data_IF_712851462219
#
_entry.id   IF_712851462219
#
_cell.length_a   1.000
_cell.length_b   1.000
_cell.length_c   1.000
_cell.angle_alpha   90.00
_cell.angle_beta   90.00
_cell.angle_gamma   90.00
#
_symmetry.space_group_name_H-M   'P 1'
#
loop_
_entity.id
_entity.type
_entity.pdbx_description
1 polymer ?
#
# COMPACT_ATOMS: atom_id res chain seq x y z
N UNK A 1 -22.63 8.93 13.59
CA UNK A 1 -22.56 7.74 12.91
C UNK A 1 -21.76 6.86 13.25
N UNK A 2 -21.73 5.56 13.11
CA UNK A 2 -20.63 4.55 13.36
C UNK A 2 -20.59 4.25 12.13
N UNK A 3 -19.03 4.25 11.61
CA UNK A 3 -18.28 4.01 10.68
C UNK A 3 -17.54 2.58 10.92
N UNK A 4 -17.64 1.45 9.94
CA UNK A 4 -17.21 0.46 9.73
C UNK A 4 -15.97 0.57 9.34
N UNK A 5 -14.84 -0.27 10.03
CA UNK A 5 -13.31 0.17 9.82
C UNK A 5 -13.37 -0.80 8.45
N UNK A 6 -12.51 -0.76 7.26
CA UNK A 6 -12.47 -1.86 6.53
C UNK A 6 -10.80 -1.77 6.18
N UNK A 7 -10.54 -2.95 6.09
CA UNK A 7 -8.97 -3.40 6.04
C UNK A 7 -9.25 -4.66 4.72
N UNK A 8 -8.18 -4.44 3.95
CA UNK A 8 -7.88 -5.61 2.85
C UNK A 8 -6.68 -5.48 2.68
N UNK A 9 -6.58 -7.25 2.53
CA UNK A 9 -5.73 -7.92 1.98
C UNK A 9 -5.39 -8.22 0.81
N UNK A 10 -5.55 -7.46 -0.69
CA UNK A 10 -6.06 -8.06 -1.73
C UNK A 10 -5.14 -8.65 -2.27
N UNK A 11 -5.34 -9.58 -3.62
CA UNK A 11 -4.61 -10.23 -4.14
C UNK A 11 -4.54 -9.29 -5.87
N UNK A 12 -3.53 -9.97 -6.45
CA UNK A 12 -2.94 -9.58 -7.90
C UNK A 12 -4.29 -9.31 -8.43
N UNK A 13 -4.81 -10.25 -8.42
CA UNK A 13 -5.93 -10.93 -9.81
C UNK A 13 -7.19 -9.68 -9.49
N UNK A 14 -7.51 -9.34 -8.18
CA UNK A 14 -8.33 -8.21 -8.17
C UNK A 14 -8.21 -6.93 -7.45
N UNK A 15 -6.63 -6.49 -7.63
CA UNK A 15 -6.21 -5.32 -6.89
C UNK A 15 -7.03 -4.62 -7.37
N UNK A 16 -7.38 -4.03 -8.20
CA UNK A 16 -7.89 -2.71 -8.71
C UNK A 16 -9.39 -2.50 -8.66
N UNK A 17 -9.85 -3.68 -8.05
CA UNK A 17 -11.22 -3.76 -7.54
C UNK A 17 -12.03 -3.19 -6.63
N UNK A 18 -10.94 -3.09 -5.57
CA UNK A 18 -11.44 -2.13 -4.25
C UNK A 18 -11.28 -0.64 -4.62
N UNK A 19 -12.40 -0.24 -3.60
CA UNK A 19 -13.00 1.08 -3.51
C UNK A 19 -13.13 1.33 -1.75
N UNK A 20 -13.07 2.60 -1.66
CA UNK A 20 -13.37 3.51 -0.11
C UNK A 20 -12.89 2.21 0.97
N UNK A 21 -11.75 1.85 0.63
CA UNK A 21 -10.99 1.38 2.08
C UNK A 21 -10.11 2.00 2.91
N UNK A 22 -10.63 1.87 4.01
CA UNK A 22 -10.05 2.13 5.04
C UNK A 22 -8.39 2.15 5.58
N UNK A 23 -7.73 1.17 4.84
CA UNK A 23 -6.65 0.57 5.53
C UNK A 23 -6.34 -0.83 4.15
N UNK A 24 -5.65 -0.50 3.17
CA UNK A 24 -5.10 -1.58 1.82
C UNK A 24 -3.62 -2.39 2.20
N UNK A 25 -3.74 -3.22 2.25
CA UNK A 25 -2.05 -4.02 2.71
C UNK A 25 -1.37 -5.23 1.71
N UNK A 26 -0.97 -3.99 0.83
CA UNK A 26 -0.15 -4.88 -0.17
C UNK A 26 1.18 -5.45 -0.18
N UNK A 27 1.82 -6.57 -0.45
CA UNK A 27 3.09 -6.27 -0.43
C UNK A 27 3.61 -6.00 -1.92
N UNK A 28 5.02 -5.19 -1.66
CA UNK A 28 5.56 -4.53 -2.61
C UNK A 28 5.45 -5.49 -3.94
N UNK A 29 5.60 -6.66 -4.48
CA UNK A 29 5.37 -7.66 -5.50
C UNK A 29 4.16 -7.37 -5.86
N UNK A 30 3.17 -7.71 -4.81
CA UNK A 30 1.33 -7.31 -5.38
C UNK A 30 1.05 -5.97 -5.88
N UNK A 31 1.68 -4.74 -4.99
CA UNK A 31 1.58 -3.89 -5.92
C UNK A 31 2.17 -3.10 -6.97
N UNK A 32 3.44 -3.73 -7.17
CA UNK A 32 3.75 -3.91 -8.58
C UNK A 32 3.29 -4.79 -9.91
N UNK A 33 3.26 -5.89 -9.63
CA UNK A 33 2.46 -6.35 -10.55
C UNK A 33 0.68 -5.96 -11.00
N UNK A 34 0.32 -5.46 -10.02
CA UNK A 34 -0.95 -4.94 -10.22
C UNK A 34 -1.14 -3.53 -10.89
N UNK A 35 0.04 -2.64 -10.14
CA UNK A 35 0.26 -1.25 -11.41
C UNK A 35 0.72 -1.05 -11.95
N UNK A 36 1.68 -2.22 -12.83
CA UNK A 36 2.98 -2.32 -13.78
C UNK A 36 3.94 -1.69 -13.35
N UNK A 37 4.76 -1.42 -11.94
CA UNK A 37 5.38 -0.71 -10.89
C UNK A 37 6.96 -1.66 -12.12
N UNK A 38 7.22 -1.33 -13.05
CA UNK A 38 8.76 -1.83 -13.17
C UNK A 38 9.98 -1.82 -12.40
N UNK A 39 10.12 -0.88 -11.86
CA UNK A 39 11.27 -0.26 -10.69
C UNK A 39 10.30 -0.06 -9.51
N UNK A 40 10.60 -0.94 -8.35
CA UNK A 40 9.63 -0.56 -7.44
C UNK A 40 10.44 -0.28 -6.52
N UNK A 41 11.10 1.18 -6.62
CA UNK A 41 12.01 1.82 -5.45
C UNK A 41 10.85 2.09 -4.56
N UNK A 42 11.10 2.44 -3.40
CA UNK A 42 10.16 3.58 -2.17
C UNK A 42 9.50 4.28 -2.68
N UNK A 43 10.76 5.17 -3.72
CA UNK A 43 9.91 6.57 -4.11
C UNK A 43 8.67 6.55 -5.61
N UNK A 44 9.30 5.33 -6.40
CA UNK A 44 8.09 4.96 -6.99
C UNK A 44 6.76 3.98 -6.51
N UNK A 45 7.03 3.44 -5.52
CA UNK A 45 5.80 2.84 -4.44
C UNK A 45 5.17 4.00 -4.15
N UNK A 46 6.03 5.26 -3.56
CA UNK A 46 5.25 6.52 -2.95
C UNK A 46 4.07 7.04 -3.85
N UNK A 47 4.83 7.15 -5.07
CA UNK A 47 4.34 7.94 -6.02
C UNK A 47 3.31 7.71 -6.60
N UNK A 48 3.26 6.18 -7.18
CA UNK A 48 2.24 5.98 -7.37
C UNK A 48 0.94 5.17 -7.08
N UNK A 49 1.76 4.71 -5.59
CA UNK A 49 0.56 4.40 -3.97
C UNK A 49 -0.26 5.81 -4.21
N UNK A 50 0.38 6.73 -3.98
CA UNK A 50 -0.65 7.90 -3.85
C UNK A 50 -1.43 8.19 -4.81
N UNK A 51 -1.50 8.14 -6.27
CA UNK A 51 -2.40 8.22 -7.23
C UNK A 51 -3.04 6.99 -6.95
N UNK A 52 -2.83 5.92 -6.88
CA UNK A 52 -3.54 4.63 -6.41
C UNK A 52 -4.79 5.13 -5.32
N UNK A 53 -4.30 5.42 -4.31
CA UNK A 53 -5.28 5.89 -3.41
C UNK A 53 -5.97 6.96 -3.34
N UNK A 54 -5.63 7.99 -4.14
CA UNK A 54 -6.38 8.93 -4.93
C UNK A 54 -7.93 8.55 -5.91
N UNK A 55 -7.31 7.57 -6.74
CA UNK A 55 -8.34 7.20 -7.86
C UNK A 55 -8.93 6.06 -6.79
N UNK A 56 -8.74 5.13 -5.88
CA UNK A 56 -9.77 4.15 -5.62
C UNK A 56 -10.08 4.50 -4.07
N UNK A 57 -9.64 5.62 -3.66
CA UNK A 57 -10.46 6.31 -2.29
C UNK A 57 -9.92 5.38 -1.37
N UNK A 58 -8.67 4.94 -1.18
CA UNK A 58 -7.99 3.99 -0.09
C UNK A 58 -7.82 5.47 1.17
N UNK A 59 -7.80 5.34 1.96
CA UNK A 59 -7.42 6.12 2.85
C UNK A 59 -6.41 5.88 3.18
N UNK A 60 -5.75 4.40 3.90
CA UNK A 60 -4.30 3.99 3.80
C UNK A 60 -3.89 2.91 3.74
N UNK A 61 -2.16 3.21 3.12
CA UNK A 61 -1.95 2.47 2.14
C UNK A 61 -0.60 1.38 2.76
N UNK A 62 -0.64 0.59 3.52
CA UNK A 62 0.59 -0.19 3.67
C UNK A 62 1.27 -1.17 3.31
N UNK A 63 2.23 -1.41 2.47
CA UNK A 63 2.94 -1.82 1.92
C UNK A 63 4.49 -2.49 2.40
N UNK A 64 4.04 -3.74 2.27
CA UNK A 64 5.26 -4.60 3.19
C UNK A 64 6.54 -4.79 2.20
N UNK A 65 7.55 -4.86 2.24
CA UNK A 65 8.71 -4.29 1.65
C UNK A 65 9.87 -5.77 1.78
N UNK A 66 9.21 -6.68 2.45
CA UNK A 66 9.59 -8.23 2.85
C UNK A 66 10.63 -7.84 3.90
N UNK A 67 11.75 -7.92 3.73
CA UNK A 67 12.74 -7.46 4.88
C UNK A 67 13.49 -6.35 5.02
N UNK A 68 12.93 -5.54 4.13
CA UNK A 68 13.42 -4.10 3.97
C UNK A 68 12.63 -3.02 4.92
N UNK A 69 11.79 -4.15 5.37
CA UNK A 69 10.03 -3.01 6.01
C UNK A 69 9.14 -2.86 5.32
N UNK A 70 8.30 -1.95 5.70
CA UNK A 70 6.97 -1.35 5.86
C UNK A 70 7.20 -0.11 5.46
N UNK A 71 6.58 0.27 4.39
CA UNK A 71 6.02 1.47 4.16
C UNK A 71 4.33 1.95 3.84
N UNK A 72 4.47 3.30 4.87
CA UNK A 72 2.61 3.58 5.44
C UNK A 72 2.52 4.92 4.34
N UNK A 73 2.01 5.12 3.72
CA UNK A 73 1.27 6.35 3.30
C UNK A 73 -0.41 6.40 3.54
N UNK A 74 -0.59 7.47 4.20
CA UNK A 74 -1.55 8.08 4.66
C UNK A 74 -2.16 9.49 3.61
N UNK A 75 -3.39 9.74 3.74
CA UNK A 75 -3.72 11.39 3.40
C UNK A 75 -2.88 12.44 3.03
N UNK A 76 -2.10 12.29 4.31
CA UNK A 76 -1.08 13.39 4.97
C UNK A 76 0.03 13.03 4.68
N UNK A 77 0.30 11.83 4.71
CA UNK A 77 2.13 11.35 5.33
C UNK A 77 2.46 9.98 4.56
N UNK A 78 3.68 10.39 4.53
CA UNK A 78 4.78 8.99 4.07
C UNK A 78 5.67 8.62 5.23
N UNK A 79 5.43 7.29 5.37
CA UNK A 79 6.60 6.94 6.67
C UNK A 79 7.17 5.59 6.34
N UNK A 80 8.00 5.42 6.42
CA UNK A 80 8.82 3.94 6.22
C UNK A 80 9.47 3.93 7.31
N UNK A 81 9.06 2.53 8.06
CA UNK A 81 9.85 1.49 8.95
C UNK A 81 10.64 0.25 8.87
N UNK A 82 11.92 0.33 8.86
CA UNK A 82 12.59 -0.65 8.80
C UNK A 82 12.57 -1.78 9.61
N UNK A 83 12.80 -3.02 9.58
CA UNK A 83 13.07 -3.70 10.00
C UNK A 83 14.17 -4.09 10.46
N UNK A 84 14.78 -4.69 11.79
CA UNK A 84 15.84 -5.03 12.42
C UNK A 84 15.72 -6.02 12.60
N UNK A 85 16.35 -6.88 12.25
CA UNK A 85 16.43 -8.32 12.75
C UNK A 85 17.48 -8.32 14.31
N UNK A 86 17.18 -9.27 15.15
CA UNK A 86 17.59 -9.13 16.25
C UNK A 86 18.13 -10.68 16.59
N UNK A 87 19.42 -10.71 17.10
CA UNK A 87 20.57 -12.09 16.72
C UNK A 87 19.98 -12.74 18.06
#
# INVERSE_FOLDING_TARGET
MKKIFISVDPKIKNFTDFKNIDLFKPNSKEISSALDIKNPTVKNLEVIGKKFMKKNLIDNLMITLSEKGILIITKQSVSKFEIYESE
#
